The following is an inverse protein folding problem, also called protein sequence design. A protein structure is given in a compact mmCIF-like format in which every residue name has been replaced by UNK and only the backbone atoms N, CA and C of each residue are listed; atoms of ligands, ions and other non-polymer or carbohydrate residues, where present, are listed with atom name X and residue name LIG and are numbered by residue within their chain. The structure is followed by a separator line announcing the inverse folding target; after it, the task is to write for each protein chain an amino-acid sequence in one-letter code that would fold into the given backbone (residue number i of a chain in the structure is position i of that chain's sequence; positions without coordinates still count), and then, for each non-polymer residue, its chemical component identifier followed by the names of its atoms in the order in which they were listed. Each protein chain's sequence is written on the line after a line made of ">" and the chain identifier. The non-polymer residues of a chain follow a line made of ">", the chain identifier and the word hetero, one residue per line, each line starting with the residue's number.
data_IF_383237400207
#
_entry.id   IF_383237400207
#
_cell.length_a   1.000
_cell.length_b   1.000
_cell.length_c   1.000
_cell.angle_alpha   90.00
_cell.angle_beta   90.00
_cell.angle_gamma   90.00
#
_symmetry.space_group_name_H-M   'P 1'
#
loop_
_entity.id
_entity.type
_entity.pdbx_description
1 polymer ?
#
# COMPACT_ATOMS: atom_id res chain seq x y z
N UNK A 1 1.96 -0.27 -29.09
CA UNK A 1 2.21 -1.49 -28.39
C UNK A 1 3.17 -0.93 -27.00
N UNK A 2 4.04 0.31 -27.26
CA UNK A 2 4.56 0.08 -25.92
C UNK A 2 3.54 0.44 -24.85
N UNK A 3 2.40 1.07 -25.04
CA UNK A 3 1.71 0.65 -23.45
C UNK A 3 1.10 -0.63 -22.91
N UNK A 4 1.12 -1.42 -24.17
CA UNK A 4 0.13 -2.74 -23.85
C UNK A 4 1.93 -3.66 -23.04
N UNK A 5 2.56 -3.09 -23.35
CA UNK A 5 4.59 -3.78 -22.70
C UNK A 5 4.28 -3.23 -21.31
N UNK A 6 4.21 -1.97 -21.47
CA UNK A 6 4.01 -1.14 -20.21
C UNK A 6 2.77 -1.69 -18.67
N UNK A 7 1.54 -2.59 -19.58
CA UNK A 7 1.07 -2.54 -18.59
C UNK A 7 1.12 -4.06 -18.31
N UNK A 8 1.34 -5.04 -19.24
CA UNK A 8 2.53 -6.18 -18.88
C UNK A 8 3.01 -6.19 -17.72
N UNK A 9 4.33 -5.68 -18.05
CA UNK A 9 5.25 -5.49 -16.95
C UNK A 9 4.84 -5.27 -15.83
N UNK A 10 4.25 -4.05 -15.98
CA UNK A 10 3.18 -3.80 -14.22
C UNK A 10 2.41 -5.08 -13.73
N UNK A 11 1.71 -5.21 -14.25
CA UNK A 11 0.36 -6.13 -13.94
C UNK A 11 1.92 -7.76 -13.60
N UNK A 12 3.03 -8.29 -14.35
CA UNK A 12 3.29 -9.08 -13.98
C UNK A 12 4.12 -9.10 -12.50
N UNK A 13 4.31 -7.49 -12.23
CA UNK A 13 5.49 -7.13 -11.28
C UNK A 13 4.57 -6.93 -10.22
N UNK A 14 2.95 -6.76 -9.93
CA UNK A 14 1.92 -6.81 -9.13
C UNK A 14 1.84 -8.37 -8.96
N UNK A 15 1.61 -8.77 -9.66
CA UNK A 15 1.29 -10.60 -9.28
C UNK A 15 2.68 -11.39 -8.67
N UNK A 16 3.89 -11.25 -9.36
CA UNK A 16 5.24 -11.23 -8.63
C UNK A 16 5.34 -11.02 -7.30
N UNK A 17 5.43 -9.43 -7.51
CA UNK A 17 5.52 -9.07 -5.94
C UNK A 17 4.36 -9.19 -4.71
N UNK A 18 3.16 -9.44 -5.17
CA UNK A 18 2.21 -10.37 -4.60
C UNK A 18 2.24 -11.62 -4.02
N UNK A 19 2.56 -12.42 -4.84
CA UNK A 19 3.01 -14.11 -4.89
C UNK A 19 3.99 -14.20 -3.41
N UNK A 20 5.07 -13.15 -3.45
CA UNK A 20 5.79 -12.96 -1.87
C UNK A 20 5.55 -12.28 -0.97
N UNK A 21 4.48 -11.17 -1.14
CA UNK A 21 4.56 -10.62 0.12
C UNK A 21 3.03 -10.81 0.79
N UNK A 22 2.18 -11.70 -0.08
CA UNK A 22 0.89 -12.06 1.06
C UNK A 22 1.13 -13.54 1.87
N UNK A 23 2.19 -14.24 1.36
CA UNK A 23 2.30 -15.36 2.51
C UNK A 23 2.79 -14.69 3.64
N UNK A 24 4.31 -13.77 3.36
CA UNK A 24 4.77 -12.81 4.37
C UNK A 24 3.56 -12.15 5.19
N UNK A 25 2.95 -11.38 4.59
CA UNK A 25 1.55 -10.95 5.42
C UNK A 25 0.65 -11.56 6.45
N UNK A 26 0.70 -12.56 5.77
CA UNK A 26 -0.50 -13.73 6.23
C UNK A 26 0.51 -14.52 7.57
N UNK A 27 2.14 -14.92 7.16
CA UNK A 27 2.88 -15.12 8.32
C UNK A 27 3.01 -14.49 9.77
N UNK A 28 3.33 -12.81 9.31
CA UNK A 28 3.11 -11.52 10.31
C UNK A 28 1.68 -11.50 11.02
N UNK A 29 0.58 -11.82 10.27
CA UNK A 29 -0.67 -11.68 10.75
C UNK A 29 -0.97 -12.76 11.78
N UNK A 30 -0.52 -13.74 12.05
CA UNK A 30 0.09 -15.21 12.72
C UNK A 30 0.59 -15.38 13.72
N UNK A 31 1.74 -14.43 13.30
CA UNK A 31 2.87 -15.05 14.48
C UNK A 31 3.51 -13.76 14.77
N UNK A 32 2.90 -12.37 14.51
CA UNK A 32 3.40 -11.54 15.01
C UNK A 32 4.91 -11.04 15.29
N UNK A 33 5.50 -11.71 14.13
CA UNK A 33 7.11 -11.72 13.85
C UNK A 33 7.56 -10.58 13.34
N UNK A 34 6.81 -10.13 12.68
CA UNK A 34 6.80 -8.35 12.99
C UNK A 34 5.28 -7.53 12.72
N UNK A 35 5.29 -5.68 12.43
CA UNK A 35 4.14 -5.26 12.01
C UNK A 35 3.45 -5.47 11.26
N UNK A 36 2.87 -5.75 10.59
CA UNK A 36 1.33 -6.43 9.50
C UNK A 36 1.79 -5.06 8.76
N UNK A 37 1.88 -3.81 9.35
CA UNK A 37 1.60 -2.78 8.35
C UNK A 37 3.25 -2.06 7.56
N UNK A 38 4.23 -3.28 7.95
CA UNK A 38 5.19 -3.17 7.46
C UNK A 38 5.21 -4.03 5.86
N UNK A 39 4.62 -5.14 6.16
CA UNK A 39 4.40 -5.66 4.94
C UNK A 39 3.74 -5.05 3.66
N UNK A 40 2.43 -4.71 4.45
CA UNK A 40 1.11 -3.79 3.42
C UNK A 40 1.89 -2.33 3.12
N UNK A 41 3.00 -1.75 3.51
CA UNK A 41 3.53 -0.73 3.29
C UNK A 41 4.24 -1.13 2.28
N UNK A 42 5.07 -2.10 1.79
CA UNK A 42 5.98 -2.25 0.97
C UNK A 42 4.96 -2.74 -0.16
N UNK A 43 3.73 -3.34 -0.23
CA UNK A 43 2.61 -3.97 -1.39
C UNK A 43 2.31 -2.26 -2.05
N UNK A 44 1.70 -1.73 -1.02
CA UNK A 44 1.33 -0.06 -1.42
C UNK A 44 2.33 0.51 -2.33
N UNK A 45 3.84 0.75 -1.94
CA UNK A 45 4.68 1.31 -2.20
C UNK A 45 5.31 0.48 -4.15
N UNK A 46 5.01 -0.89 -4.04
CA UNK A 46 5.23 -1.40 -5.32
C UNK A 46 3.93 -1.28 -6.14
N UNK A 47 2.27 -1.05 -5.80
CA UNK A 47 1.18 -0.56 -6.42
C UNK A 47 1.26 0.61 -7.03
N UNK A 48 2.04 1.56 -6.06
CA UNK A 48 2.09 2.93 -6.60
C UNK A 48 3.24 3.22 -7.85
N UNK A 49 4.19 2.41 -7.79
CA UNK A 49 5.44 2.47 -8.45
C UNK A 49 4.48 1.63 -10.08
N UNK A 50 3.69 0.59 -9.65
CA UNK A 50 3.27 -0.12 -11.04
C UNK A 50 2.74 0.83 -11.89
N UNK A 51 1.50 2.07 -11.55
CA UNK A 51 0.66 2.54 -11.58
C UNK A 51 1.54 4.23 -12.16
N UNK A 52 3.01 4.25 -11.82
CA UNK A 52 3.67 5.13 -12.56
C UNK A 52 3.38 6.46 -11.59
N UNK A 53 2.83 6.44 -10.40
CA UNK A 53 2.87 7.72 -9.35
C UNK A 53 3.74 8.13 -8.70
N UNK A 54 4.06 9.11 -8.92
CA UNK A 54 5.07 9.91 -7.83
C UNK A 54 4.38 10.95 -7.34
N UNK A 55 4.75 10.30 -5.66
CA UNK A 55 4.13 10.72 -4.63
C UNK A 55 5.06 11.89 -3.90
N UNK A 56 4.52 13.04 -3.17
CA UNK A 56 5.14 14.16 -2.76
C UNK A 56 4.39 14.60 -1.92
N UNK A 57 5.28 14.38 -0.44
CA UNK A 57 4.28 14.62 1.05
C UNK A 57 4.52 16.53 1.42
N UNK A 58 3.83 16.96 1.55
CA UNK A 58 4.00 18.39 2.48
C UNK A 58 3.40 18.21 3.78
N UNK A 59 4.37 18.41 4.87
CA UNK A 59 4.34 18.17 6.28
C UNK A 59 4.68 17.12 6.56
N UNK A 60 4.17 16.73 8.08
CA UNK A 60 4.36 15.16 8.37
C UNK A 60 3.02 15.03 9.59
N UNK A 61 2.68 13.99 9.51
CA UNK A 61 1.84 12.66 10.83
C UNK A 61 2.34 13.40 12.29
N UNK A 62 1.38 13.58 13.14
CA UNK A 62 1.61 13.97 14.40
C UNK A 62 1.98 12.21 14.78
N UNK A 63 2.99 12.64 15.98
CA UNK A 63 3.72 11.31 16.46
C UNK A 63 2.88 10.91 17.47
N UNK A 64 1.89 11.29 17.90
CA UNK A 64 1.10 11.32 19.20
C UNK A 64 -0.02 10.16 18.73
N UNK A 65 0.12 9.23 19.99
CA UNK A 65 -0.75 8.07 19.98
C UNK A 65 -2.47 7.73 20.67
N UNK A 66 -2.99 7.59 20.68
CA UNK A 66 -3.78 6.92 19.13
C UNK A 66 -3.79 8.45 17.99
N UNK A 67 -3.55 8.06 16.73
CA UNK A 67 -3.78 8.75 15.70
C UNK A 67 -5.19 8.34 14.73
N UNK A 68 -6.07 9.25 14.54
CA UNK A 68 -6.88 8.76 13.68
C UNK A 68 -6.27 9.91 12.53
N UNK A 69 -6.20 9.21 10.96
CA UNK A 69 -5.74 10.08 9.96
C UNK A 69 -6.99 10.31 9.01
N UNK A 70 -7.71 11.29 8.84
CA UNK A 70 -8.48 11.95 7.96
C UNK A 70 -8.52 12.35 6.99
N UNK A 71 -8.61 11.83 5.54
CA UNK A 71 -8.86 12.75 4.10
C UNK A 71 -9.46 12.96 3.13
N UNK A 72 -10.08 13.88 2.46
CA UNK A 72 -10.94 13.59 1.64
C UNK A 72 -10.67 12.10 1.12
N UNK A 73 -11.97 11.86 0.42
CA UNK A 73 -11.89 11.50 -0.63
C UNK A 73 -11.89 11.00 -1.75
N UNK A 74 -11.40 10.59 -3.00
CA UNK A 74 -11.33 11.09 -4.61
C UNK A 74 -11.02 9.94 -4.97
N UNK A 75 -10.64 8.96 -4.99
CA UNK A 75 -10.49 7.99 -5.81
C UNK A 75 -9.61 6.88 -4.89
N UNK A 76 -10.54 5.68 -5.59
CA UNK A 76 -9.77 4.04 -5.21
C UNK A 76 -7.99 4.25 -4.67
N UNK A 77 -7.53 4.70 -5.53
CA UNK A 77 -5.77 4.89 -5.12
C UNK A 77 -5.90 5.79 -3.97
N UNK A 78 -6.53 5.83 -2.86
CA UNK A 78 -6.36 7.21 -1.51
C UNK A 78 -5.29 6.10 -0.29
N UNK A 79 -6.30 4.64 -0.53
CA UNK A 79 -5.50 3.88 0.23
C UNK A 79 -4.24 3.35 -0.12
N UNK A 80 -3.68 3.55 -0.95
CA UNK A 80 -2.30 3.02 -1.76
C UNK A 80 -1.29 3.82 -1.24
N UNK A 81 -2.34 5.39 -1.64
CA UNK A 81 -1.11 6.11 -1.20
C UNK A 81 -0.83 6.76 0.28
N UNK A 82 -1.49 6.56 0.90
CA UNK A 82 -1.86 6.29 2.41
C UNK A 82 -1.39 5.37 3.04
N UNK A 83 -1.26 4.53 3.00
CA UNK A 83 -0.61 2.86 2.98
C UNK A 83 1.12 3.26 2.55
N UNK A 84 1.31 3.49 1.95
CA UNK A 84 2.46 3.85 1.30
C UNK A 84 3.38 4.51 2.11
N UNK A 85 2.96 5.28 2.99
CA UNK A 85 3.60 6.16 3.53
C UNK A 85 3.19 6.32 5.04
N UNK A 86 2.68 5.79 5.39
CA UNK A 86 2.38 5.92 6.73
C UNK A 86 2.02 4.47 7.49
N UNK A 87 2.27 4.14 9.15
CA UNK A 87 1.87 2.92 9.42
C UNK A 87 0.53 2.84 9.50
N UNK A 88 -0.93 2.48 8.79
CA UNK A 88 -2.29 2.74 8.86
C UNK A 88 -2.90 1.73 8.30
N UNK A 89 -4.03 1.61 8.91
CA UNK A 89 -5.27 0.36 9.39
C UNK A 89 -6.16 1.24 8.92
N UNK A 90 -6.98 0.64 7.98
CA UNK A 90 -8.25 1.23 7.10
C UNK A 90 -9.58 0.35 7.81
N UNK A 91 -10.95 0.90 7.60
CA UNK A 91 -11.96 0.61 7.85
C UNK A 91 -12.73 0.23 6.14
N UNK A 92 -12.69 -0.73 6.59
CA UNK A 92 -13.69 -1.62 5.26
C UNK A 92 -14.86 -1.60 5.30
N UNK A 93 -15.63 -1.11 4.37
CA UNK A 93 -17.12 -1.30 4.31
C UNK A 93 -17.41 -3.25 4.63
N UNK A 94 -18.09 -3.79 5.24
CA UNK A 94 -18.43 -4.99 5.37
C UNK A 94 -19.95 -5.66 4.34
N UNK A 95 -19.95 -5.13 3.26
CA UNK A 95 -21.02 -5.39 2.58
C UNK A 95 -20.12 -6.63 1.22
#
# INVERSE_FOLDING_TARGET
>A
MIGKIRIFLALSLVVAGSLVLVPLQILSMKTGLWRETFILKIWHRLIIRALGMRIHVKGTLSSQRPLLVASNHVSWTDIMVLGSMADVTFIARAD
#
